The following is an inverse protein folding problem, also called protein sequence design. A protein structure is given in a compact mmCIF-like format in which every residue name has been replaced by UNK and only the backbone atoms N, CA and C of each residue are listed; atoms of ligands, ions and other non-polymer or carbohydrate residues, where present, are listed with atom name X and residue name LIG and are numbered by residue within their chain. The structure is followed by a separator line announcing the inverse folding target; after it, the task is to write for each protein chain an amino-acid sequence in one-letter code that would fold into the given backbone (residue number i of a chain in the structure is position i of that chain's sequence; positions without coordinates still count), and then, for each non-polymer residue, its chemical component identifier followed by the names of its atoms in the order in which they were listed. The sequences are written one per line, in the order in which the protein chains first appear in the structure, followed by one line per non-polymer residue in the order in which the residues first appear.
data_IF_236064006307
#
_entry.id   IF_236064006307
#
_cell.length_a   1.000
_cell.length_b   1.000
_cell.length_c   1.000
_cell.angle_alpha   90.00
_cell.angle_beta   90.00
_cell.angle_gamma   90.00
#
_symmetry.space_group_name_H-M   'P 1'
#
loop_
_entity.id
_entity.type
_entity.pdbx_description
1 polymer ?
#
# COMPACT_ATOMS: atom_id res chain seq x y z
N UNK A 1 17.56 -10.07 -5.32
CA UNK A 1 16.41 -9.70 -5.34
C UNK A 1 16.47 -9.10 -3.93
N UNK A 2 16.95 -8.57 -2.69
CA UNK A 2 17.24 -8.60 -1.34
C UNK A 2 15.61 -7.61 -0.95
N UNK A 3 14.83 -8.55 -0.21
CA UNK A 3 13.73 -7.57 0.59
C UNK A 3 14.75 -7.21 1.90
N UNK A 4 14.85 -6.63 1.62
CA UNK A 4 15.35 -5.55 2.91
C UNK A 4 13.85 -5.14 3.80
N UNK A 5 13.39 -6.02 4.38
CA UNK A 5 12.67 -5.70 5.98
C UNK A 5 12.93 -5.34 7.20
N UNK A 6 13.97 -4.38 7.51
CA UNK A 6 14.25 -4.02 8.83
C UNK A 6 13.34 -2.97 9.60
N UNK A 7 11.96 -3.71 10.39
CA UNK A 7 11.51 -2.34 11.98
C UNK A 7 10.67 -4.03 12.55
N UNK A 8 11.26 -3.74 13.99
CA UNK A 8 10.87 -4.74 14.50
C UNK A 8 9.28 -4.43 14.78
N UNK A 9 8.74 -5.51 14.85
CA UNK A 9 7.14 -5.75 15.49
C UNK A 9 6.04 -5.29 14.97
N UNK A 10 5.77 -6.07 13.58
CA UNK A 10 4.54 -6.17 12.68
C UNK A 10 4.48 -7.67 12.74
N UNK A 11 3.92 -8.62 12.76
CA UNK A 11 4.07 -10.05 12.45
C UNK A 11 3.78 -10.27 11.05
N UNK A 12 4.76 -10.84 10.11
CA UNK A 12 5.32 -11.16 8.74
C UNK A 12 3.64 -12.41 8.39
N UNK A 13 3.21 -11.63 8.49
CA UNK A 13 2.00 -12.52 7.83
C UNK A 13 2.31 -12.22 6.28
N UNK A 14 1.83 -13.23 5.45
CA UNK A 14 2.26 -13.47 4.13
C UNK A 14 1.53 -12.09 3.28
N UNK A 15 1.80 -11.16 3.57
CA UNK A 15 1.11 -9.67 3.25
C UNK A 15 1.74 -9.74 1.52
N UNK A 16 0.50 -9.92 1.05
CA UNK A 16 0.95 -9.60 -0.63
C UNK A 16 0.60 -8.33 -1.32
N UNK A 17 2.09 -7.19 -0.42
CA UNK A 17 2.10 -5.97 -0.50
C UNK A 17 2.29 -5.18 -1.91
N UNK A 18 1.62 -4.70 -2.43
CA UNK A 18 1.67 -3.39 -3.53
C UNK A 18 2.06 -2.70 -3.44
N UNK A 19 3.03 -1.81 -4.08
CA UNK A 19 3.69 -0.31 -4.23
C UNK A 19 2.73 0.23 -5.32
N UNK A 20 2.49 1.92 -4.38
CA UNK A 20 1.65 2.96 -5.41
C UNK A 20 2.17 4.39 -5.14
N UNK A 21 2.47 4.48 -6.50
CA UNK A 21 3.76 5.61 -6.39
C UNK A 21 2.79 6.15 -7.21
N UNK A 22 3.41 7.87 -7.38
CA UNK A 22 3.65 8.99 -8.16
C UNK A 22 1.89 9.35 -7.26
N UNK A 23 1.66 9.47 -5.89
CA UNK A 23 0.56 9.52 -5.07
C UNK A 23 0.62 11.38 -4.91
N UNK A 24 -0.34 11.87 -5.41
CA UNK A 24 -0.53 13.21 -4.98
C UNK A 24 -0.71 13.88 -3.23
N UNK A 25 0.13 14.83 -3.13
CA UNK A 25 0.73 15.36 -1.67
C UNK A 25 -1.11 15.16 -0.89
N UNK A 26 -2.40 15.41 -1.36
CA UNK A 26 -3.20 15.10 -0.63
C UNK A 26 -3.55 13.58 0.03
N UNK A 27 -2.64 12.58 -0.79
CA UNK A 27 -3.50 11.35 -0.63
C UNK A 27 -2.86 10.67 0.55
N UNK A 28 -3.91 10.20 1.53
CA UNK A 28 -4.05 10.11 2.76
C UNK A 28 -4.08 8.03 2.87
N UNK A 29 -3.74 7.38 4.34
CA UNK A 29 -3.78 6.13 4.18
C UNK A 29 -5.47 6.09 4.01
N UNK A 30 -6.13 6.79 4.34
CA UNK A 30 -7.99 6.63 4.44
C UNK A 30 -8.10 6.52 2.88
N UNK A 31 -7.62 7.80 2.25
CA UNK A 31 -8.66 8.11 0.95
C UNK A 31 -7.78 6.87 -0.24
N UNK A 32 -6.17 5.80 -0.04
CA UNK A 32 -5.57 4.99 -0.58
C UNK A 32 -6.16 3.93 0.36
N UNK A 33 -6.81 3.96 1.18
CA UNK A 33 -7.50 2.61 1.63
C UNK A 33 -9.39 2.66 0.77
N UNK A 34 -9.65 3.42 0.34
CA UNK A 34 -10.84 3.60 0.00
C UNK A 34 -11.03 3.38 -1.36
N UNK A 35 -9.63 3.56 -1.86
CA UNK A 35 -9.67 3.02 -3.89
C UNK A 35 -9.68 1.51 -3.59
N UNK A 36 -9.07 0.82 -2.66
CA UNK A 36 -8.67 -0.41 -2.77
C UNK A 36 -9.38 -1.46 -2.12
N UNK A 37 -10.62 -0.80 -0.90
CA UNK A 37 -11.23 -1.75 0.00
C UNK A 37 -12.38 -2.51 -0.97
N UNK A 38 -12.26 -2.03 -2.27
CA UNK A 38 -12.51 -3.05 -2.80
C UNK A 38 -12.52 -4.55 -3.12
N UNK A 39 -11.93 -4.69 -3.21
CA UNK A 39 -10.72 -6.33 -2.84
C UNK A 39 -11.22 -7.10 -1.32
N UNK A 40 -11.82 -8.08 -2.01
CA UNK A 40 -11.94 -8.87 -0.25
C UNK A 40 -11.08 -8.68 0.51
N UNK A 41 -9.52 -9.23 -0.17
CA UNK A 41 -8.79 -9.19 1.09
C UNK A 41 -8.01 -8.43 1.09
N UNK A 42 -8.33 -7.20 0.91
CA UNK A 42 -7.89 -5.92 1.70
C UNK A 42 -7.21 -6.03 3.18
N UNK A 43 -6.32 -5.99 3.49
CA UNK A 43 -6.12 -5.75 4.89
C UNK A 43 -5.52 -4.01 5.13
N UNK A 44 -4.75 -3.27 4.58
CA UNK A 44 -4.01 -2.45 5.03
C UNK A 44 -3.68 -1.42 3.93
N UNK A 45 -3.72 -0.12 3.85
CA UNK A 45 -2.87 0.86 3.29
C UNK A 45 -2.46 1.88 4.13
N UNK A 46 -1.35 2.04 3.81
CA UNK A 46 -0.22 3.23 4.11
C UNK A 46 0.86 4.31 3.09
N UNK A 47 0.20 5.36 3.31
CA UNK A 47 0.92 5.92 2.78
C UNK A 47 2.22 6.79 3.37
N UNK A 48 3.53 6.69 2.74
CA UNK A 48 4.86 6.97 3.22
C UNK A 48 4.99 8.70 3.58
N UNK A 49 5.09 8.76 4.85
CA UNK A 49 5.23 10.36 4.80
C UNK A 49 6.54 10.60 5.16
N UNK A 50 7.49 11.86 5.35
CA UNK A 50 8.46 11.99 6.16
C UNK A 50 7.93 12.45 7.64
N UNK A 51 8.85 11.36 8.26
CA UNK A 51 8.50 12.06 9.88
C UNK A 51 8.67 12.98 10.97
N UNK A 52 9.48 13.53 10.08
CA UNK A 52 9.75 15.60 10.95
C UNK A 52 8.59 16.07 10.14
N UNK A 53 8.35 16.03 9.02
CA UNK A 53 7.83 17.23 8.55
C UNK A 53 5.97 16.70 8.25
N UNK A 54 5.94 15.08 8.35
CA UNK A 54 4.40 14.70 8.12
C UNK A 54 3.94 14.69 6.50
N UNK A 55 4.71 15.53 5.64
CA UNK A 55 4.55 15.81 4.56
C UNK A 55 4.70 14.22 4.00
N UNK A 56 3.63 13.94 2.65
CA UNK A 56 3.77 12.89 1.91
C UNK A 56 5.31 12.73 1.31
N UNK A 57 5.46 11.73 1.01
CA UNK A 57 6.92 11.49 0.15
C UNK A 57 6.36 10.91 -1.19
N UNK A 58 4.83 11.27 -1.85
CA UNK A 58 4.77 10.55 -3.08
C UNK A 58 4.55 8.70 -3.44
N UNK A 59 4.01 8.11 -2.01
CA UNK A 59 4.19 6.90 -2.46
C UNK A 59 3.73 6.23 -1.47
N UNK A 60 2.75 4.86 -0.90
CA UNK A 60 2.17 3.90 -0.55
C UNK A 60 2.58 2.56 -0.31
N UNK A 61 1.82 1.97 0.17
CA UNK A 61 1.66 0.80 0.15
C UNK A 61 0.40 -0.02 0.20
N UNK A 62 -0.18 -1.04 -0.35
CA UNK A 62 -1.41 -1.39 0.13
C UNK A 62 -1.27 -3.45 0.21
N UNK A 63 -1.79 -3.64 1.38
CA UNK A 63 -2.06 -5.06 1.44
C UNK A 63 -2.86 -6.13 1.35
N UNK A 64 -3.19 -7.34 1.03
CA UNK A 64 -3.69 -8.13 0.56
C UNK A 64 -3.48 -9.46 1.46
N UNK A 65 -4.39 -10.42 1.82
CA UNK A 65 -4.55 -11.42 2.49
C UNK A 65 -4.60 -12.65 1.39
N UNK A 66 -4.92 -12.45 0.08
CA UNK A 66 -5.17 -13.80 -0.87
C UNK A 66 -4.36 -12.98 -2.35
N UNK A 67 -3.56 -13.52 -2.84
CA UNK A 67 -2.80 -13.23 -4.19
C UNK A 67 -3.27 -13.27 -5.11
N UNK A 68 -4.73 -14.18 -5.52
CA UNK A 68 -5.16 -13.72 -6.07
C UNK A 68 -6.04 -12.12 -6.46
N UNK A 69 -6.22 -11.67 -5.29
CA UNK A 69 -7.16 -10.05 -5.18
C UNK A 69 -5.71 -9.29 -5.84
N UNK A 70 -4.37 -9.46 -4.75
CA UNK A 70 -3.29 -8.36 -5.14
C UNK A 70 -3.18 -8.61 -6.66
N UNK A 71 -2.71 -9.86 -7.24
CA UNK A 71 -2.71 -10.15 -8.48
C UNK A 71 -4.25 -9.27 -9.71
N UNK A 72 -5.24 -9.44 -8.99
CA UNK A 72 -6.48 -8.55 -9.79
C UNK A 72 -6.23 -6.92 -9.72
N UNK A 73 -5.85 -6.33 -8.30
CA UNK A 73 -5.64 -5.14 -8.07
C UNK A 73 -4.52 -4.32 -8.61
N UNK A 74 -3.34 -5.42 -9.06
CA UNK A 74 -2.16 -4.95 -9.52
C UNK A 74 -2.28 -4.69 -11.48
N UNK A 75 -3.43 -5.07 -11.75
CA UNK A 75 -4.09 -4.86 -13.15
C UNK A 75 -4.89 -4.23 -13.26
N UNK A 76 -5.73 -3.95 -12.21
CA UNK A 76 -7.01 -3.08 -12.26
C UNK A 76 -6.47 -1.49 -12.03
N UNK A 77 -5.65 -1.65 -11.10
CA UNK A 77 -5.73 0.00 -10.91
C UNK A 77 -4.24 0.41 -11.12
N UNK A 78 -3.54 -0.30 -11.95
CA UNK A 78 -2.45 0.40 -12.69
C UNK A 78 -2.57 1.65 -13.36
N UNK A 79 -2.24 2.93 -13.28
CA UNK A 79 -2.61 4.16 -13.77
C UNK A 79 -3.74 4.73 -13.57
N UNK A 80 -4.09 4.53 -12.06
CA UNK A 80 -5.64 4.77 -12.32
C UNK A 80 -6.11 5.73 -10.72
N UNK A 81 -4.45 5.59 -9.89
CA UNK A 81 -4.62 6.28 -8.93
C UNK A 81 -4.36 7.79 -9.01
#
# INVERSE_FOLDING_TARGET
MLILVNRKNESIEYDFRLFCGDLGNEVTDDTLARAFNRYPSFQKAKVVRDKRTSKSRGYGFVSFSDPGDFTRAMREMNGKL
#
